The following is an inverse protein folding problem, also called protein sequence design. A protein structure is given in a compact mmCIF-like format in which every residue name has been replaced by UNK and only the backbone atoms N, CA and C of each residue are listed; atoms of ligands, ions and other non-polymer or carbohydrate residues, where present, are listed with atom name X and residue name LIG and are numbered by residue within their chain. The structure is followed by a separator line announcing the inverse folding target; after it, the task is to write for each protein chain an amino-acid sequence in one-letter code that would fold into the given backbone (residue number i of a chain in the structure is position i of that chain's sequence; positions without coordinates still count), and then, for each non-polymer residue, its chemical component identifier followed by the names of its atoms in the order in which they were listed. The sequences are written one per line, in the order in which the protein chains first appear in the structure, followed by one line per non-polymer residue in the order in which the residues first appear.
data_IF_497157227289
#
_entry.id   IF_497157227289
#
_cell.length_a   1.000
_cell.length_b   1.000
_cell.length_c   1.000
_cell.angle_alpha   90.00
_cell.angle_beta   90.00
_cell.angle_gamma   90.00
#
_symmetry.space_group_name_H-M   'P 1'
#
loop_
_entity.id
_entity.type
_entity.pdbx_description
1 polymer ?
#
# COMPACT_ATOMS: atom_id res chain seq x y z
N UNK A 1 0.11 -17.94 2.17
CA UNK A 1 0.44 -16.60 2.55
C UNK A 1 0.54 -15.60 1.68
N UNK A 2 -0.62 -14.06 1.50
CA UNK A 2 -0.48 -13.13 0.86
C UNK A 2 -0.92 -11.92 1.61
N UNK A 3 -0.66 -10.88 0.98
CA UNK A 3 -0.76 -9.60 0.89
C UNK A 3 -1.51 -8.87 0.51
N UNK A 4 -2.87 -8.23 0.74
CA UNK A 4 -3.39 -7.28 -0.17
C UNK A 4 -3.26 -5.80 0.14
N UNK A 5 -2.57 -4.58 -0.60
CA UNK A 5 -2.84 -3.61 -0.96
C UNK A 5 -3.97 -2.71 -0.79
N UNK A 6 -4.98 -3.61 -1.11
CA UNK A 6 -6.56 -2.95 -1.43
C UNK A 6 -6.81 -1.63 -0.71
N UNK A 7 -6.41 -2.02 0.63
CA UNK A 7 -6.69 -0.44 1.45
C UNK A 7 -6.01 0.55 0.91
N UNK A 8 -4.68 0.49 0.97
CA UNK A 8 -4.14 1.12 0.05
C UNK A 8 -5.10 2.13 -1.24
N UNK A 9 -5.36 1.08 -1.94
CA UNK A 9 -5.82 1.72 -3.40
C UNK A 9 -6.75 2.71 -2.97
N UNK A 10 -7.57 2.24 -1.77
CA UNK A 10 -9.23 2.82 -1.95
C UNK A 10 -8.58 4.05 -1.06
N UNK A 11 -7.52 3.92 -0.48
CA UNK A 11 -7.49 5.53 0.23
C UNK A 11 -7.42 6.42 -0.73
N UNK A 12 -5.97 6.12 -2.08
CA UNK A 12 -5.91 6.99 -2.83
C UNK A 12 -6.96 7.22 -3.44
N UNK A 13 -8.06 6.49 -3.84
CA UNK A 13 -9.20 7.22 -4.57
C UNK A 13 -10.07 7.90 -3.44
N UNK A 14 -9.83 7.77 -2.25
CA UNK A 14 -10.58 8.74 -1.23
C UNK A 14 -9.85 9.94 -1.32
N UNK A 15 -8.71 10.36 -1.42
CA UNK A 15 -8.03 11.31 -1.66
C UNK A 15 -7.84 11.74 -2.87
N UNK A 16 -8.48 11.34 -3.73
CA UNK A 16 -7.85 12.12 -5.31
C UNK A 16 -6.83 11.65 -5.88
N UNK A 17 -6.30 10.90 -5.23
CA UNK A 17 -4.57 10.99 -5.58
C UNK A 17 -4.56 9.65 -6.90
N UNK A 18 -3.25 9.85 -7.47
CA UNK A 18 -2.91 8.26 -8.48
C UNK A 18 -1.50 8.22 -7.59
N UNK A 19 -1.00 6.96 -7.84
CA UNK A 19 -0.16 5.89 -7.59
C UNK A 19 1.35 7.29 -7.68
N UNK A 20 1.39 7.48 -9.29
CA UNK A 20 2.27 8.59 -9.34
C UNK A 20 2.30 10.10 -7.97
N UNK A 21 1.24 10.48 -8.08
CA UNK A 21 1.06 11.35 -7.01
C UNK A 21 1.63 10.88 -5.76
N UNK A 22 1.45 9.69 -5.16
CA UNK A 22 1.63 9.15 -3.90
C UNK A 22 3.50 9.25 -4.05
N UNK A 23 4.30 8.43 -4.96
CA UNK A 23 5.07 8.59 -5.13
C UNK A 23 6.11 10.08 -5.06
N UNK A 24 5.56 10.92 -5.40
CA UNK A 24 6.01 11.97 -5.65
C UNK A 24 5.83 12.94 -3.96
N UNK A 25 4.53 12.34 -3.47
CA UNK A 25 4.17 13.02 -1.81
C UNK A 25 5.00 12.44 -0.88
N UNK A 26 5.53 11.10 -1.10
CA UNK A 26 5.88 10.12 -0.09
C UNK A 26 7.78 10.15 -0.35
N UNK A 27 8.31 10.39 -1.66
CA UNK A 27 9.52 10.37 -1.87
C UNK A 27 9.72 8.95 -2.64
N UNK A 28 8.65 7.87 -2.06
CA UNK A 28 8.95 6.20 -2.63
C UNK A 28 9.12 6.32 -4.23
N UNK A 29 10.25 5.38 -4.73
CA UNK A 29 10.27 5.01 -6.21
C UNK A 29 9.14 4.13 -6.61
N UNK A 30 9.21 4.76 -7.67
CA UNK A 30 7.90 3.31 -8.89
C UNK A 30 8.33 2.58 -8.52
N UNK A 31 9.54 1.85 -8.37
CA UNK A 31 10.03 0.35 -8.41
C UNK A 31 8.95 -0.57 -6.89
N UNK A 32 8.76 0.85 -5.77
CA UNK A 32 8.30 0.59 -4.65
C UNK A 32 7.35 0.13 -5.35
N UNK A 33 6.24 1.22 -5.58
CA UNK A 33 4.88 1.01 -5.97
C UNK A 33 4.46 -0.05 -6.49
N UNK A 34 5.01 -0.34 -7.21
CA UNK A 34 4.92 -1.57 -8.73
C UNK A 34 5.21 -2.84 -7.62
N UNK A 35 5.62 -2.97 -6.72
CA UNK A 35 6.04 -4.53 -6.05
C UNK A 35 4.59 -4.71 -4.84
N UNK A 36 4.16 -3.40 -4.68
CA UNK A 36 2.83 -2.98 -3.81
C UNK A 36 1.87 -3.59 -5.15
N UNK A 37 1.76 -3.11 -6.19
CA UNK A 37 0.48 -3.36 -7.26
C UNK A 37 0.68 -4.88 -7.25
N UNK A 38 1.70 -5.70 -7.20
CA UNK A 38 1.83 -7.05 -7.18
C UNK A 38 1.86 -7.61 -5.99
N UNK A 39 1.18 -6.96 -5.25
CA UNK A 39 1.18 -7.78 -4.04
C UNK A 39 2.63 -8.35 -3.57
N UNK A 40 3.36 -7.63 -3.58
CA UNK A 40 4.96 -8.06 -2.82
C UNK A 40 5.22 -7.85 -1.94
N UNK A 41 5.79 -8.08 -0.62
CA UNK A 41 6.47 -7.60 0.72
C UNK A 41 7.27 -5.88 0.68
N UNK A 42 6.80 -5.43 1.36
CA UNK A 42 7.65 -3.84 1.56
C UNK A 42 7.92 -3.72 2.91
N UNK A 43 8.78 -3.15 2.89
CA UNK A 43 9.32 -2.60 4.57
C UNK A 43 8.11 -1.70 5.24
N UNK A 44 8.34 -1.96 6.69
CA UNK A 44 7.47 -1.14 7.60
C UNK A 44 7.27 0.30 7.25
N UNK A 45 8.97 0.73 6.91
CA UNK A 45 9.34 1.95 7.13
C UNK A 45 8.30 3.10 5.81
N UNK A 46 8.37 1.85 4.86
CA UNK A 46 7.91 2.12 3.83
C UNK A 46 6.10 2.60 4.24
N UNK A 47 5.83 1.80 4.50
CA UNK A 47 4.27 1.80 5.14
C UNK A 47 3.78 3.06 5.93
N UNK A 48 5.01 3.33 6.61
CA UNK A 48 4.88 4.28 7.47
C UNK A 48 5.04 6.02 6.46
N UNK A 49 6.19 5.88 5.92
CA UNK A 49 5.58 7.00 5.06
C UNK A 49 4.45 7.51 4.35
N UNK A 50 3.67 6.16 4.03
CA UNK A 50 2.59 6.03 3.45
C UNK A 50 1.61 6.45 4.58
N UNK A 51 1.17 6.10 5.69
CA UNK A 51 0.51 6.75 6.74
C UNK A 51 0.62 7.69 7.10
N UNK A 52 1.68 8.39 7.16
CA UNK A 52 2.09 9.89 7.25
C UNK A 52 1.21 10.70 6.14
N UNK A 53 1.20 10.47 5.27
CA UNK A 53 0.75 11.12 4.29
C UNK A 53 -0.92 11.14 4.11
N UNK A 54 -1.09 9.76 4.13
CA UNK A 54 -2.35 9.72 4.38
C UNK A 54 -3.51 10.26 5.20
N UNK A 55 -2.52 10.18 6.46
CA UNK A 55 -3.15 10.18 7.57
C UNK A 55 -3.75 8.89 7.96
N UNK A 56 -3.37 7.69 8.25
CA UNK A 56 -4.20 6.64 8.43
C UNK A 56 -3.68 5.86 9.16
N UNK A 57 -3.62 4.54 9.67
CA UNK A 57 -2.66 3.44 10.52
C UNK A 57 -2.60 2.02 9.20
N UNK A 58 -1.41 0.91 9.38
CA UNK A 58 -0.81 0.21 8.93
C UNK A 58 -2.16 -0.83 8.20
N UNK A 59 -3.00 -0.71 9.49
CA UNK A 59 -4.36 -1.61 9.28
C UNK A 59 -5.40 -1.02 7.84
N UNK A 60 -5.21 0.07 7.56
CA UNK A 60 -5.96 0.48 6.59
C UNK A 60 -5.44 0.70 5.28
N UNK A 61 -4.02 0.22 4.95
CA UNK A 61 -3.70 -0.01 4.14
C UNK A 61 -3.50 -1.33 3.07
N UNK A 62 -3.07 -2.48 4.27
CA UNK A 62 -2.67 -3.86 4.10
C UNK A 62 -3.77 -4.86 4.71
N UNK A 63 -4.00 -5.77 4.14
CA UNK A 63 -4.64 -7.01 4.67
C UNK A 63 -4.16 -8.38 4.52
N UNK A 64 -3.88 -8.92 5.52
CA UNK A 64 -3.04 -10.63 5.87
C UNK A 64 -4.33 -11.44 4.88
N UNK A 65 -4.15 -12.13 3.50
CA UNK A 65 -4.83 -13.03 3.24
C UNK A 65 -4.35 -14.43 3.27
N UNK A 66 -5.10 -15.29 3.99
CA UNK A 66 -4.45 -16.49 4.29
C UNK A 66 -4.95 -17.46 3.00
N UNK A 67 -3.32 -18.46 2.68
CA UNK A 67 -3.72 -19.21 1.74
C UNK A 67 -4.78 -20.43 1.71
N UNK A 68 -4.99 -21.03 3.05
CA UNK A 68 -5.91 -22.08 3.04
C UNK A 68 -7.44 -21.97 2.14
N UNK A 69 -7.51 -20.74 2.12
CA UNK A 69 -8.82 -20.38 1.76
C UNK A 69 -9.03 -20.80 0.12
N UNK A 70 -7.99 -20.88 -0.59
CA UNK A 70 -7.68 -22.09 -1.84
C UNK A 70 -7.93 -23.18 -1.25
N UNK A 71 -8.22 -24.16 -1.26
CA UNK A 71 -8.28 -25.53 -0.97
C UNK A 71 -10.21 -25.77 -0.80
#
# INVERSE_FOLDING_TARGET
MAISYNGLWKQLIDHGMKKGDLCEKTGLSSSTIAKMTNCESVKLSVLGKICKELDCNFGDLVDYVPDDKEK
#
